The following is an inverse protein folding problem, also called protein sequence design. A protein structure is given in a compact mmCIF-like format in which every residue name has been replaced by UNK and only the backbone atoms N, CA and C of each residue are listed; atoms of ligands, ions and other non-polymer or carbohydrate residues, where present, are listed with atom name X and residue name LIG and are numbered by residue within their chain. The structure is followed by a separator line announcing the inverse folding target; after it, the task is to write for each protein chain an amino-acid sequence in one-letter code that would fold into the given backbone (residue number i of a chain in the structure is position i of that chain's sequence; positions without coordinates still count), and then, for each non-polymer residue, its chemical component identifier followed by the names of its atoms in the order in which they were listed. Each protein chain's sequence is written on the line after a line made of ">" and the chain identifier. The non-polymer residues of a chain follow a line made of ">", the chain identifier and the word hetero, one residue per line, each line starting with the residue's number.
data_IF_918266853681
#
_entry.id   IF_918266853681
#
_cell.length_a   1.000
_cell.length_b   1.000
_cell.length_c   1.000
_cell.angle_alpha   90.00
_cell.angle_beta   90.00
_cell.angle_gamma   90.00
#
_symmetry.space_group_name_H-M   'P 1'
#
loop_
_entity.id
_entity.type
_entity.pdbx_description
1 polymer ?
#
# COMPACT_ATOMS: atom_id res chain seq x y z
N UNK A 1 -2.85 2.46 -32.60
CA UNK A 1 -1.74 2.55 -31.90
C UNK A 1 -0.33 4.11 -32.58
N UNK A 2 -0.98 4.65 -31.51
CA UNK A 2 -0.11 6.14 -31.97
C UNK A 2 0.60 6.17 -30.39
N UNK A 3 1.94 6.43 -30.52
CA UNK A 3 3.06 7.01 -29.51
C UNK A 3 3.47 8.33 -30.07
N UNK A 4 2.87 9.19 -28.60
CA UNK A 4 3.33 10.80 -28.56
C UNK A 4 4.28 11.15 -27.71
N UNK A 5 5.58 11.02 -28.09
CA UNK A 5 6.45 11.48 -26.52
C UNK A 5 6.27 13.63 -26.06
N UNK A 6 5.89 13.11 -25.03
CA UNK A 6 5.77 14.87 -24.47
C UNK A 6 7.13 15.30 -24.80
N UNK A 7 7.56 16.78 -24.29
CA UNK A 7 8.49 17.74 -24.27
C UNK A 7 9.23 17.28 -22.93
N UNK A 8 8.42 16.70 -21.78
CA UNK A 8 9.29 16.37 -20.49
C UNK A 8 9.57 14.88 -20.30
N UNK A 9 9.69 14.09 -21.72
CA UNK A 9 10.01 12.64 -21.44
C UNK A 9 9.29 11.57 -21.68
N UNK A 10 7.85 12.24 -20.63
CA UNK A 10 6.49 11.75 -20.67
C UNK A 10 6.10 10.91 -22.11
N UNK A 11 6.09 9.45 -21.81
CA UNK A 11 5.45 9.02 -23.16
C UNK A 11 3.37 8.36 -22.65
N UNK A 12 2.74 8.94 -23.50
CA UNK A 12 1.76 8.90 -24.22
C UNK A 12 1.30 7.81 -24.72
N UNK A 13 0.42 6.75 -24.79
CA UNK A 13 -0.37 5.95 -25.64
C UNK A 13 -1.73 5.90 -25.98
N UNK A 14 -2.28 6.62 -26.98
CA UNK A 14 -3.66 6.77 -27.07
C UNK A 14 -3.77 5.11 -28.38
N UNK A 15 -5.00 4.76 -27.57
CA UNK A 15 -6.01 3.60 -28.32
C UNK A 15 -6.68 4.15 -29.08
N UNK A 16 -7.36 3.95 -30.19
CA UNK A 16 -9.00 4.11 -30.85
C UNK A 16 -9.56 2.87 -31.19
N UNK A 17 -10.75 2.18 -29.95
CA UNK A 17 -11.59 1.27 -30.72
C UNK A 17 -12.69 1.52 -30.72
N UNK A 18 -13.11 1.12 -31.68
CA UNK A 18 -14.65 0.81 -31.63
C UNK A 18 -15.45 0.42 -31.16
N UNK A 19 -16.39 1.67 -30.75
CA UNK A 19 -17.11 0.97 -29.46
C UNK A 19 -18.88 0.98 -30.23
N UNK A 20 -19.24 -0.13 -29.79
CA UNK A 20 -20.39 -0.71 -30.28
C UNK A 20 -21.65 -0.56 -29.31
N UNK A 21 -22.98 -1.07 -29.42
CA UNK A 21 -23.91 -0.75 -28.81
C UNK A 21 -23.68 -1.84 -27.38
N UNK A 22 -23.14 -2.92 -27.30
CA UNK A 22 -22.74 -3.90 -26.25
C UNK A 22 -21.38 -3.13 -25.44
N UNK A 23 -20.81 -2.19 -25.79
CA UNK A 23 -19.88 -1.31 -24.69
C UNK A 23 -18.75 -1.70 -25.04
N UNK A 24 -17.80 -1.28 -24.09
CA UNK A 24 -16.23 -1.44 -24.54
C UNK A 24 -15.66 -1.92 -23.10
N UNK A 25 -14.73 -3.49 -23.14
CA UNK A 25 -14.21 -3.59 -21.78
C UNK A 25 -12.66 -3.63 -22.21
N UNK A 26 -11.83 -3.23 -21.29
CA UNK A 26 -10.46 -2.75 -21.18
C UNK A 26 -9.96 -3.79 -20.19
N UNK A 27 -8.87 -4.35 -20.32
CA UNK A 27 -8.37 -4.69 -19.29
C UNK A 27 -6.53 -4.55 -19.21
N UNK A 28 -5.81 -4.58 -18.30
CA UNK A 28 -4.67 -3.92 -18.14
C UNK A 28 -3.86 -4.67 -17.36
N UNK A 29 -2.91 -4.95 -17.80
CA UNK A 29 -1.62 -5.83 -17.12
C UNK A 29 -0.07 -5.41 -17.53
N UNK A 30 0.21 -5.54 -16.33
CA UNK A 30 2.49 -5.27 -16.41
C UNK A 30 2.60 -6.50 -15.73
N UNK A 31 3.93 -6.87 -16.69
CA UNK A 31 4.70 -7.99 -16.38
C UNK A 31 5.98 -7.22 -16.76
N UNK A 32 7.26 -7.58 -16.98
CA UNK A 32 8.52 -7.78 -17.45
C UNK A 32 8.64 -8.15 -18.39
N UNK A 33 7.93 -9.24 -18.80
CA UNK A 33 7.77 -10.27 -20.29
C UNK A 33 6.69 -9.68 -20.57
N UNK A 34 6.41 -9.11 -22.14
CA UNK A 34 5.62 -8.29 -22.60
C UNK A 34 4.51 -9.48 -23.14
N UNK A 35 4.64 -10.74 -23.40
CA UNK A 35 3.95 -12.07 -24.17
C UNK A 35 3.42 -12.43 -22.86
N UNK A 36 3.62 -12.42 -21.26
CA UNK A 36 2.99 -12.83 -20.17
C UNK A 36 1.48 -11.43 -19.98
N UNK A 37 2.56 -10.42 -19.76
CA UNK A 37 1.39 -9.29 -20.00
C UNK A 37 -0.06 -9.35 -20.83
N UNK A 38 0.26 -9.94 -21.89
CA UNK A 38 -0.80 -10.07 -23.41
C UNK A 38 -1.77 -10.89 -22.62
N UNK A 39 -1.13 -12.39 -21.90
CA UNK A 39 -2.02 -13.42 -21.73
C UNK A 39 -2.75 -13.63 -20.53
N UNK A 40 -2.05 -12.52 -19.67
CA UNK A 40 -2.67 -12.14 -18.29
C UNK A 40 -4.22 -11.33 -18.69
N UNK A 41 -3.92 -10.21 -19.18
CA UNK A 41 -4.73 -9.32 -20.10
C UNK A 41 -5.81 -10.11 -20.49
N UNK A 42 -5.51 -11.28 -21.64
CA UNK A 42 -6.75 -11.73 -22.12
C UNK A 42 -7.59 -12.65 -21.32
N UNK A 43 -6.63 -13.32 -20.27
CA UNK A 43 -7.83 -14.18 -19.19
C UNK A 43 -8.28 -13.47 -18.07
N UNK A 44 -8.16 -12.14 -18.09
CA UNK A 44 -8.95 -11.31 -17.43
C UNK A 44 -10.43 -10.81 -18.20
N UNK A 45 -10.08 -10.44 -19.42
CA UNK A 45 -11.02 -10.22 -20.12
C UNK A 45 -11.92 -10.88 -20.52
N UNK A 46 -11.39 -12.70 -20.81
CA UNK A 46 -12.46 -13.85 -20.92
C UNK A 46 -12.79 -14.21 -19.70
N UNK A 47 -13.29 -14.05 -18.55
CA UNK A 47 -13.73 -13.98 -17.13
C UNK A 47 -14.10 -13.16 -16.61
N UNK A 48 -14.46 -11.60 -16.74
CA UNK A 48 -13.99 -9.91 -16.25
C UNK A 48 -15.58 -9.92 -15.00
N UNK A 49 -16.31 -11.34 -15.27
CA UNK A 49 -17.06 -11.19 -14.15
C UNK A 49 -16.90 -11.64 -12.84
N UNK A 50 -16.25 -12.87 -12.62
CA UNK A 50 -15.77 -13.74 -11.85
C UNK A 50 -14.17 -12.83 -11.23
N UNK A 51 -14.00 -12.04 -12.29
CA UNK A 51 -12.53 -11.29 -11.45
C UNK A 51 -13.24 -10.30 -10.86
N UNK A 52 -14.12 -9.88 -11.38
CA UNK A 52 -15.04 -8.40 -10.39
C UNK A 52 -15.43 -9.26 -9.24
N UNK A 53 -16.33 -10.51 -8.90
CA UNK A 53 -16.54 -10.79 -7.80
C UNK A 53 -15.68 -11.28 -7.13
N UNK A 54 -14.76 -11.84 -7.28
CA UNK A 54 -13.28 -12.10 -6.26
C UNK A 54 -13.23 -11.05 -5.89
N UNK A 55 -12.93 -10.05 -6.42
CA UNK A 55 -12.52 -8.52 -6.32
C UNK A 55 -13.34 -8.01 -4.73
N UNK A 56 -14.99 -8.06 -5.39
CA UNK A 56 -15.99 -7.89 -4.34
C UNK A 56 -16.10 -8.54 -3.32
N UNK A 57 -15.83 -9.86 -3.38
CA UNK A 57 -15.82 -11.11 -2.33
C UNK A 57 -14.38 -10.62 -1.31
N UNK A 58 -13.47 -10.09 -1.86
CA UNK A 58 -12.14 -10.08 -1.06
C UNK A 58 -12.75 -8.50 -0.22
N UNK A 59 -12.98 -7.91 -0.81
CA UNK A 59 -12.98 -6.31 0.07
C UNK A 59 -14.52 -6.86 0.89
N UNK A 60 -15.40 -7.31 0.79
CA UNK A 60 -16.00 -7.63 1.47
C UNK A 60 -15.47 -8.71 2.81
N UNK A 61 -14.69 -9.50 2.58
CA UNK A 61 -13.95 -10.28 3.57
C UNK A 61 -12.93 -8.98 4.64
N UNK A 62 -12.39 -8.43 4.06
CA UNK A 62 -11.49 -7.46 4.75
C UNK A 62 -13.05 -6.21 5.46
N UNK A 63 -13.53 -6.09 4.66
CA UNK A 63 -14.64 -4.70 5.46
C UNK A 63 -15.40 -5.78 6.94
N UNK A 64 -15.90 -7.26 6.56
CA UNK A 64 -16.35 -7.53 7.69
C UNK A 64 -15.59 -8.13 8.83
N UNK A 65 -14.44 -8.96 8.14
CA UNK A 65 -13.19 -9.68 9.22
C UNK A 65 -12.07 -9.08 9.72
N UNK A 66 -11.42 -7.92 9.04
CA UNK A 66 -10.59 -7.42 9.64
C UNK A 66 -10.37 -6.28 10.03
N UNK A 67 -11.56 -5.11 9.42
CA UNK A 67 -11.90 -4.11 10.67
C UNK A 67 -12.65 -3.73 11.72
N UNK A 68 -12.30 -2.96 12.75
CA UNK A 68 -13.68 -3.05 13.69
C UNK A 68 -14.59 -2.91 12.98
N UNK A 69 -15.66 -3.53 13.66
CA UNK A 69 -17.26 -3.38 13.48
C UNK A 69 -17.69 -1.89 13.80
N UNK A 70 -18.37 -1.08 13.34
CA UNK A 70 -19.24 0.19 13.48
C UNK A 70 -20.47 0.28 13.01
N UNK A 71 -21.35 0.87 14.55
CA UNK A 71 -22.47 1.45 14.00
C UNK A 71 -23.15 2.31 14.65
N UNK A 72 -24.22 3.22 14.64
CA UNK A 72 -24.42 4.02 15.18
C UNK A 72 -25.98 4.30 14.24
N UNK A 73 -26.63 5.75 14.75
CA UNK A 73 -27.89 6.13 14.53
C UNK A 73 -27.98 6.57 13.06
N UNK A 74 -26.62 7.48 12.91
CA UNK A 74 -26.19 8.22 11.87
C UNK A 74 -25.73 7.03 10.65
N UNK A 75 -26.72 7.34 9.86
CA UNK A 75 -25.93 6.15 8.33
C UNK A 75 -24.95 6.46 8.12
N UNK A 76 -24.97 8.15 7.50
CA UNK A 76 -23.84 8.81 6.98
C UNK A 76 -22.55 8.32 7.24
N UNK A 77 -22.34 8.31 8.72
CA UNK A 77 -21.38 8.51 9.31
C UNK A 77 -20.89 7.01 9.20
N UNK A 78 -21.75 5.97 9.90
CA UNK A 78 -21.30 4.78 8.76
C UNK A 78 -20.42 4.56 7.69
N UNK A 79 -21.46 5.33 6.79
CA UNK A 79 -21.05 5.18 5.26
C UNK A 79 -19.57 5.70 5.43
N UNK A 80 -19.17 6.52 5.68
CA UNK A 80 -17.83 7.25 5.58
C UNK A 80 -16.61 6.58 6.42
N UNK A 81 -17.35 5.79 7.43
CA UNK A 81 -16.58 5.33 8.22
C UNK A 81 -15.67 3.93 7.50
N UNK A 82 -16.32 3.18 6.54
CA UNK A 82 -16.43 1.91 5.78
C UNK A 82 -15.55 2.30 4.66
N UNK A 83 -16.03 3.38 3.81
CA UNK A 83 -15.80 3.83 2.84
C UNK A 83 -14.08 4.63 2.90
N UNK A 84 -13.85 5.22 4.44
CA UNK A 84 -12.28 5.39 4.75
C UNK A 84 -11.48 4.15 4.75
N UNK A 85 -11.98 2.82 5.60
CA UNK A 85 -11.30 1.68 5.65
C UNK A 85 -10.81 1.34 4.41
N UNK A 86 -12.14 1.39 3.36
CA UNK A 86 -11.92 0.55 1.98
C UNK A 86 -10.35 1.64 1.15
N UNK A 87 -10.84 2.94 1.84
CA UNK A 87 -9.53 3.68 1.00
C UNK A 87 -8.17 3.25 1.60
N UNK A 88 -8.24 3.02 2.76
CA UNK A 88 -6.57 2.54 3.57
C UNK A 88 -6.34 0.96 3.08
N UNK A 89 -7.26 0.26 2.99
CA UNK A 89 -7.07 -0.97 2.05
C UNK A 89 -6.46 -0.99 0.29
N UNK A 90 -7.07 0.20 -0.09
CA UNK A 90 -6.97 0.22 -1.74
C UNK A 90 -5.72 1.04 -1.84
N UNK A 91 -5.14 1.54 -0.46
CA UNK A 91 -3.40 1.89 -0.44
C UNK A 91 -2.39 0.27 -0.23
N UNK A 92 -3.18 -0.33 0.32
CA UNK A 92 -2.16 -1.39 0.72
C UNK A 92 -1.43 -2.48 -0.60
N UNK A 93 -0.09 -2.71 0.19
CA UNK A 93 0.81 -2.70 -0.90
C UNK A 93 1.53 -4.19 -0.71
N UNK A 94 1.42 -5.31 -0.60
CA UNK A 94 2.27 -6.47 -0.81
C UNK A 94 3.06 -7.05 -2.12
N UNK A 95 4.25 -7.03 -1.86
CA UNK A 95 5.48 -7.34 -2.66
C UNK A 95 6.11 -8.20 -2.28
N UNK A 96 5.78 -8.82 -0.91
CA UNK A 96 6.72 -10.08 -0.40
C UNK A 96 7.43 -11.03 -1.16
N UNK A 97 6.29 -12.07 -1.85
CA UNK A 97 6.05 -12.61 -2.90
C UNK A 97 7.75 -12.21 -4.11
N UNK A 98 7.52 -11.20 -4.45
CA UNK A 98 8.75 -10.37 -5.31
C UNK A 98 10.27 -10.55 -4.61
N UNK A 99 10.07 -9.30 -3.31
CA UNK A 99 11.19 -9.56 -2.81
C UNK A 99 10.57 -9.89 -0.73
N UNK A 100 10.85 -10.83 -0.18
CA UNK A 100 10.98 -11.08 0.83
C UNK A 100 11.60 -9.45 1.81
N UNK A 101 12.03 -8.79 1.84
CA UNK A 101 12.33 -7.95 2.62
C UNK A 101 11.83 -6.56 2.66
N UNK A 102 10.73 -7.04 1.32
CA UNK A 102 9.38 -5.81 0.86
C UNK A 102 8.27 -6.18 1.78
N UNK A 103 8.17 -5.46 3.16
CA UNK A 103 7.27 -5.82 3.74
C UNK A 103 6.04 -5.50 3.53
N UNK A 104 4.36 -6.40 3.32
CA UNK A 104 3.03 -5.73 3.15
C UNK A 104 3.32 -4.43 3.90
N UNK A 105 2.81 -3.50 3.33
CA UNK A 105 2.49 -1.62 3.86
C UNK A 105 1.61 -0.86 3.09
N UNK A 106 0.57 0.17 4.04
CA UNK A 106 -0.16 0.93 3.28
C UNK A 106 1.42 2.00 2.94
N UNK A 107 0.84 2.69 1.47
CA UNK A 107 1.64 3.56 0.77
C UNK A 107 0.50 4.79 0.71
N UNK A 108 1.30 5.90 0.90
CA UNK A 108 0.56 7.18 0.31
C UNK A 108 0.69 7.02 -1.37
N UNK A 109 -0.19 7.85 -2.13
CA UNK A 109 -0.56 6.80 -3.70
C UNK A 109 -0.85 8.23 -4.11
N UNK A 110 0.16 9.27 -3.75
CA UNK A 110 -1.15 11.07 -4.60
C UNK A 110 0.47 11.43 -5.05
N UNK A 111 0.16 11.62 -6.06
CA UNK A 111 1.62 12.52 -7.47
C UNK A 111 2.93 11.74 -7.05
N UNK A 112 3.78 12.65 -6.35
CA UNK A 112 4.90 12.93 -5.97
C UNK A 112 5.23 12.22 -4.62
N UNK A 113 4.02 11.44 -3.90
CA UNK A 113 3.93 11.12 -2.41
C UNK A 113 4.02 9.47 -2.78
N UNK A 114 4.45 8.78 -3.66
CA UNK A 114 4.57 7.40 -3.73
C UNK A 114 5.51 6.52 -2.65
N UNK A 115 4.85 5.95 -2.11
CA UNK A 115 5.39 5.24 -1.08
C UNK A 115 5.35 5.65 0.66
N UNK A 116 6.12 5.28 1.25
CA UNK A 116 5.89 5.51 2.97
C UNK A 116 6.71 6.67 2.88
N UNK A 117 5.71 7.63 3.60
CA UNK A 117 6.12 8.96 4.60
C UNK A 117 6.15 9.18 5.73
N UNK A 118 7.66 9.69 6.46
CA UNK A 118 7.12 9.58 7.77
C UNK A 118 5.89 10.64 8.76
N UNK A 119 5.30 11.53 7.83
CA UNK A 119 4.26 12.32 8.50
C UNK A 119 2.73 11.33 8.36
N UNK A 120 2.81 10.83 6.81
CA UNK A 120 1.58 9.63 7.07
C UNK A 120 1.51 8.29 7.59
N UNK A 121 2.88 7.83 7.77
CA UNK A 121 3.28 6.52 8.48
C UNK A 121 2.97 7.07 10.05
N UNK A 122 2.47 8.62 10.51
CA UNK A 122 2.20 8.61 11.77
C UNK A 122 1.11 8.68 11.97
N UNK A 123 0.18 8.72 10.61
CA UNK A 123 -1.44 8.34 10.83
C UNK A 123 -2.03 7.23 10.20
N UNK A 124 -1.17 6.58 9.81
CA UNK A 124 -1.42 4.87 9.42
C UNK A 124 -1.17 3.75 9.47
N UNK A 125 0.11 3.67 11.01
CA UNK A 125 0.49 2.65 11.68
C UNK A 125 -0.80 2.79 13.11
N UNK A 126 -1.42 3.58 13.58
CA UNK A 126 -2.11 3.78 14.10
C UNK A 126 -3.41 3.50 14.07
N UNK A 127 -3.95 3.88 12.59
CA UNK A 127 -5.21 2.99 12.13
C UNK A 127 -5.41 1.93 11.71
N UNK A 128 -3.66 1.44 11.31
CA UNK A 128 -3.36 -0.13 11.16
C UNK A 128 -3.53 -1.32 11.88
N UNK A 129 -3.06 -0.43 13.25
CA UNK A 129 -3.20 -1.25 14.72
C UNK A 129 -4.43 -1.93 14.79
N UNK A 130 -5.57 -1.24 14.36
CA UNK A 130 -6.63 -1.60 14.52
C UNK A 130 -7.32 -3.15 13.96
N UNK A 131 -6.63 -2.86 12.84
CA UNK A 131 -6.65 -4.38 11.71
C UNK A 131 -6.84 -5.87 12.81
N UNK A 132 -7.64 -6.66 12.15
CA UNK A 132 -7.22 -8.04 12.70
C UNK A 132 -6.04 -8.60 12.95
N UNK A 133 -5.89 -9.17 11.51
CA UNK A 133 -4.59 -9.36 11.12
C UNK A 133 -3.60 -8.69 11.42
N UNK A 134 -2.58 -8.41 12.32
CA UNK A 134 -1.13 -7.35 12.33
C UNK A 134 -0.59 -8.01 11.68
N UNK A 135 -0.15 -8.97 11.49
CA UNK A 135 0.92 -9.46 10.31
C UNK A 135 0.66 -9.55 9.05
N UNK A 136 0.05 -9.59 8.93
CA UNK A 136 -0.76 -9.37 7.49
C UNK A 136 -0.55 -7.50 6.73
N UNK A 137 -1.45 -6.97 7.77
CA UNK A 137 -1.64 -5.59 7.63
C UNK A 137 -1.14 -4.55 8.31
N UNK A 138 -0.40 -4.65 9.49
CA UNK A 138 -0.43 -3.60 10.42
C UNK A 138 1.51 -3.86 10.33
N UNK A 139 1.86 -5.18 10.91
CA UNK A 139 3.11 -4.81 11.12
C UNK A 139 4.44 -4.07 9.87
N UNK A 140 4.45 -4.64 9.13
CA UNK A 140 4.44 -4.59 8.13
C UNK A 140 5.18 -2.54 7.73
N UNK A 141 3.99 -2.15 8.11
CA UNK A 141 4.15 -0.73 8.02
C UNK A 141 5.05 -0.29 9.23
N UNK A 142 5.41 -0.73 10.17
CA UNK A 142 6.67 -1.03 11.02
C UNK A 142 8.16 -1.12 10.36
N UNK A 143 7.95 -2.38 9.86
CA UNK A 143 9.10 -3.26 10.03
C UNK A 143 9.69 -2.91 8.59
N UNK A 144 8.93 -2.10 7.39
CA UNK A 144 9.33 -1.68 6.11
C UNK A 144 10.42 -0.35 6.49
N UNK A 145 10.37 0.24 7.67
CA UNK A 145 11.52 0.84 8.00
C UNK A 145 12.59 0.81 8.01
N UNK A 146 12.68 -0.54 8.76
CA UNK A 146 13.88 -1.31 8.79
C UNK A 146 14.73 -1.40 7.59
N UNK A 147 14.06 -1.93 6.72
CA UNK A 147 15.02 -1.81 5.31
C UNK A 147 15.47 -0.63 4.82
N UNK A 148 14.81 0.81 5.50
CA UNK A 148 15.05 2.22 5.07
C UNK A 148 16.17 2.33 5.38
N UNK A 149 16.60 1.70 6.54
CA UNK A 149 17.60 2.34 7.63
C UNK A 149 19.08 1.63 6.74
N UNK A 150 19.39 0.63 6.08
CA UNK A 150 20.40 0.35 5.38
C UNK A 150 20.48 1.05 4.46
N UNK A 151 19.35 2.34 4.42
CA UNK A 151 20.14 3.45 3.44
C UNK A 151 20.24 4.82 3.99
N UNK A 152 20.24 4.86 5.29
CA UNK A 152 20.91 5.97 6.14
C UNK A 152 21.99 6.44 6.24
N UNK A 153 21.61 7.85 5.62
CA UNK A 153 22.89 8.53 6.06
C UNK A 153 23.80 8.98 7.54
N UNK A 154 24.46 7.67 7.86
CA UNK A 154 25.28 7.62 9.38
C UNK A 154 25.57 9.10 9.77
N UNK A 155 26.16 9.97 8.56
CA UNK A 155 26.66 11.25 8.91
C UNK A 155 25.99 12.10 9.55
N UNK A 156 24.22 12.39 9.04
CA UNK A 156 23.55 13.12 9.41
C UNK A 156 22.55 12.75 9.84
N UNK A 157 22.89 11.00 10.43
CA UNK A 157 21.55 10.35 10.75
C UNK A 157 19.93 10.34 10.31
N UNK A 158 20.15 10.48 8.45
CA UNK A 158 19.18 10.93 7.93
C UNK A 158 18.52 9.58 7.69
N UNK A 159 17.26 9.15 7.57
CA UNK A 159 16.79 7.82 7.24
C UNK A 159 16.00 8.47 5.50
N UNK A 160 15.87 7.94 4.17
CA UNK A 160 15.23 7.79 3.68
C UNK A 160 14.36 8.17 3.89
N UNK A 161 13.07 9.26 2.98
CA UNK A 161 11.95 9.72 3.10
C UNK A 161 11.23 8.94 2.74
N UNK A 162 11.41 8.06 1.63
CA UNK A 162 10.57 7.67 0.31
C UNK A 162 11.31 5.97 0.45
N UNK A 163 10.27 4.86 0.32
CA UNK A 163 11.03 3.53 0.03
C UNK A 163 11.01 3.00 -1.21
N UNK A 164 10.56 3.97 -2.66
CA UNK A 164 11.02 3.09 -4.15
C UNK A 164 12.08 3.44 -4.25
N UNK A 165 13.06 3.41 -3.32
CA UNK A 165 14.31 2.96 -3.98
C UNK A 165 15.34 4.80 -4.23
N UNK A 166 14.38 5.75 -4.36
CA UNK A 166 15.01 6.95 -4.58
C UNK A 166 15.52 7.61 -3.37
N UNK A 167 16.68 8.04 -3.35
CA UNK A 167 17.00 8.47 -1.83
C UNK A 167 16.65 10.23 -1.76
N UNK A 168 15.42 10.03 -1.77
CA UNK A 168 14.76 11.45 -0.82
C UNK A 168 15.52 11.36 0.48
N UNK A 169 16.51 12.06 0.73
CA UNK A 169 16.41 12.45 1.94
C UNK A 169 15.33 13.69 1.94
N UNK A 170 14.35 14.04 3.04
CA UNK A 170 13.77 15.13 3.03
C UNK A 170 14.81 15.58 3.98
N UNK A 171 14.59 16.82 4.04
CA UNK A 171 15.39 18.11 5.16
C UNK A 171 14.52 17.87 6.04
N UNK A 172 13.87 17.45 6.80
CA UNK A 172 13.13 17.10 8.15
C UNK A 172 13.75 15.99 8.98
N UNK A 173 15.03 16.27 9.21
CA UNK A 173 15.94 15.45 10.57
C UNK A 173 14.62 15.34 11.65
N UNK A 174 13.57 14.63 11.96
CA UNK A 174 13.03 14.68 13.01
C UNK A 174 12.11 13.33 12.73
N UNK A 175 12.46 12.54 14.19
CA UNK A 175 11.96 11.45 14.05
C UNK A 175 11.60 10.12 14.22
N UNK A 176 11.90 9.24 13.95
CA UNK A 176 11.50 7.92 13.86
C UNK A 176 10.54 7.58 15.26
N UNK A 177 10.05 8.77 15.66
CA UNK A 177 9.11 8.53 16.68
C UNK A 177 7.98 7.93 16.85
N UNK A 178 7.49 8.19 15.27
CA UNK A 178 6.20 7.71 14.53
C UNK A 178 5.92 6.06 14.80
N UNK A 179 7.54 5.44 14.10
CA UNK A 179 7.37 4.01 14.17
C UNK A 179 7.52 3.15 15.55
N UNK A 180 8.62 4.09 16.02
CA UNK A 180 8.24 3.18 17.51
C UNK A 180 7.21 3.22 18.27
N UNK A 181 6.44 4.47 18.49
CA UNK A 181 5.15 4.60 19.02
C UNK A 181 4.34 4.14 18.32
N UNK A 182 4.26 3.67 17.07
CA UNK A 182 3.56 2.67 15.73
C UNK A 182 3.73 0.87 16.27
N UNK A 183 5.07 1.08 16.60
CA UNK A 183 5.30 -0.55 17.12
C UNK A 183 4.91 -0.99 18.75
N UNK A 184 4.76 0.34 19.35
CA UNK A 184 4.02 0.04 20.73
C UNK A 184 2.84 0.01 20.69
N UNK A 185 2.07 0.36 19.82
CA UNK A 185 0.21 0.82 19.47
C UNK A 185 -0.12 -0.48 18.95
N UNK A 186 0.84 -0.97 18.30
CA UNK A 186 0.72 -2.90 17.16
C UNK A 186 0.93 -3.90 18.53
N UNK A 187 1.93 -3.30 19.21
CA UNK A 187 2.20 -4.63 20.45
C UNK A 187 0.93 -4.40 21.74
N UNK A 188 0.41 -3.00 21.31
CA UNK A 188 -0.51 -2.85 22.68
C UNK A 188 -2.02 -3.62 22.25
N UNK A 189 -2.14 -4.04 20.78
CA UNK A 189 -3.66 -4.22 20.42
C UNK A 189 -3.29 -5.95 20.29
N UNK A 190 -1.64 -6.43 19.88
CA UNK A 190 -1.62 -7.71 19.52
C UNK A 190 -1.43 -8.32 20.64
N UNK A 191 -0.42 -8.24 21.80
CA UNK A 191 -0.17 -8.31 22.16
C UNK A 191 1.22 -9.41 22.06
N UNK A 192 1.93 -9.16 20.38
CA UNK A 192 2.68 -10.53 20.08
C UNK A 192 3.88 -9.91 20.06
N UNK A 193 5.07 -9.98 21.33
CA UNK A 193 6.41 -10.25 21.86
C UNK A 193 7.46 -10.45 20.89
N UNK A 194 7.13 -11.40 19.72
CA UNK A 194 8.06 -11.42 18.55
C UNK A 194 8.44 -10.47 17.92
N UNK A 195 7.10 -10.13 17.14
CA UNK A 195 7.10 -8.69 16.36
C UNK A 195 7.84 -7.30 17.23
N UNK A 196 7.51 -7.54 18.86
CA UNK A 196 7.97 -6.10 19.22
C UNK A 196 9.38 -6.70 19.83
N UNK A 197 10.19 -7.49 19.70
CA UNK A 197 11.40 -7.91 19.78
C UNK A 197 11.90 -7.40 18.89
N UNK A 198 11.75 -7.55 17.72
CA UNK A 198 11.95 -7.38 16.20
C UNK A 198 11.86 -5.73 16.21
N UNK A 199 11.28 -5.19 16.11
CA UNK A 199 10.79 -4.07 16.16
C UNK A 199 12.13 -3.41 16.83
N UNK A 200 11.86 -3.64 18.28
CA UNK A 200 12.49 -3.03 19.19
C UNK A 200 14.62 -2.89 18.64
N UNK A 201 15.21 -4.49 18.18
CA UNK A 201 16.46 -4.36 17.68
C UNK A 201 16.76 -3.91 16.96
N UNK A 202 15.98 -3.61 16.21
CA UNK A 202 16.16 -2.33 14.97
C UNK A 202 16.09 -0.83 15.54
N UNK A 203 15.22 -0.68 16.45
CA UNK A 203 15.12 1.09 16.78
C UNK A 203 16.27 1.08 17.71
N UNK A 204 16.83 -0.15 18.41
CA UNK A 204 18.43 0.33 18.99
C UNK A 204 19.68 0.24 18.20
N UNK A 205 19.77 0.09 17.21
CA UNK A 205 20.90 0.21 16.29
C UNK A 205 20.82 1.98 15.79
#
# INVERSE_FOLDING_TARGET
>A
YNNTTASTGQQFYTFTVPCDTNGLSLTWAMNDDGYTAIVQSQAVLADSQTELQAKTDYMNDLLNNQIPYFRCSDQDIVDVYYFLWAIYMMYYIDLSDESPDFYPHTQTAVNNFLGIHRYDAAMQIPVGSWIADKEAYANGNVLRWKTMLEYADLTTGRIPADNLGKTWYSGLSGGVTSHVSGAWKIYQHSGDLNFLSEAYAFYRT
#
